data_IF_459361561906
#
_entry.id   IF_459361561906
#
_cell.length_a   1.000
_cell.length_b   1.000
_cell.length_c   1.000
_cell.angle_alpha   90.00
_cell.angle_beta   90.00
_cell.angle_gamma   90.00
#
_symmetry.space_group_name_H-M   'P 1'
#
loop_
_entity.id
_entity.type
_entity.pdbx_description
1 polymer ?
#
# COMPACT_ATOMS: atom_id res chain seq x y z
N UNK A 1 36.20 -8.49 -75.89
CA UNK A 1 36.01 -7.40 -75.50
C UNK A 1 34.28 -7.35 -75.39
N UNK A 2 33.59 -7.01 -75.09
CA UNK A 2 33.03 -6.47 -73.49
C UNK A 2 32.62 -7.47 -72.69
N UNK A 3 32.82 -7.39 -71.39
CA UNK A 3 32.07 -7.46 -70.57
C UNK A 3 31.05 -6.49 -69.89
N UNK A 4 29.68 -6.95 -69.90
CA UNK A 4 28.73 -6.17 -69.27
C UNK A 4 28.27 -7.35 -67.66
N UNK A 5 28.49 -6.85 -66.73
CA UNK A 5 28.25 -7.55 -64.95
C UNK A 5 27.03 -6.25 -65.00
N UNK A 6 25.92 -6.88 -64.84
CA UNK A 6 24.99 -6.53 -63.89
C UNK A 6 24.12 -6.49 -62.78
N UNK A 7 25.38 -6.71 -61.85
CA UNK A 7 24.47 -6.54 -60.21
C UNK A 7 23.60 -5.72 -60.40
N UNK A 8 22.42 -5.94 -59.56
CA UNK A 8 21.42 -5.80 -59.26
C UNK A 8 20.64 -6.48 -57.94
N UNK A 9 20.91 -5.44 -56.41
CA UNK A 9 21.12 -5.19 -55.44
C UNK A 9 19.51 -5.76 -54.98
N UNK A 10 19.54 -7.06 -53.98
CA UNK A 10 18.94 -7.34 -52.94
C UNK A 10 18.35 -5.46 -52.12
N UNK A 11 17.25 -5.65 -52.09
CA UNK A 11 16.39 -4.56 -50.79
C UNK A 11 15.86 -5.45 -50.29
N UNK A 12 16.21 -5.95 -49.04
CA UNK A 12 14.99 -6.91 -48.14
C UNK A 12 14.47 -5.54 -47.43
N UNK A 13 12.96 -5.07 -47.89
CA UNK A 13 12.49 -4.16 -46.54
C UNK A 13 12.04 -5.16 -45.47
N UNK A 14 13.48 -4.72 -44.56
CA UNK A 14 12.61 -5.11 -43.10
C UNK A 14 11.89 -4.50 -42.33
N UNK A 15 10.58 -4.77 -42.35
CA UNK A 15 9.90 -3.86 -41.63
C UNK A 15 10.04 -4.08 -40.23
N UNK A 16 10.76 -3.50 -39.92
CA UNK A 16 10.76 -2.27 -38.49
C UNK A 16 9.59 -2.38 -38.17
N UNK A 17 8.72 -3.35 -37.38
CA UNK A 17 7.55 -2.86 -36.93
C UNK A 17 8.45 -1.94 -35.70
N UNK A 18 7.79 -0.66 -35.18
CA UNK A 18 8.00 -0.82 -33.66
C UNK A 18 7.68 -1.52 -32.85
N UNK A 19 8.90 -1.98 -31.83
CA UNK A 19 8.44 -2.84 -30.61
C UNK A 19 8.26 -1.36 -30.01
N UNK A 20 6.80 -1.86 -29.68
CA UNK A 20 5.92 -0.87 -28.47
C UNK A 20 6.22 -1.75 -27.51
N UNK A 21 7.60 -1.19 -26.56
CA UNK A 21 8.32 -1.61 -25.41
C UNK A 21 7.26 -1.31 -24.42
N UNK A 22 5.92 -1.53 -23.91
CA UNK A 22 4.80 -1.50 -22.95
C UNK A 22 6.08 -1.96 -21.50
N UNK A 23 6.79 -0.95 -21.07
CA UNK A 23 7.32 -1.10 -20.10
C UNK A 23 6.37 -1.43 -18.77
N UNK A 24 5.73 -2.60 -18.72
CA UNK A 24 4.54 -3.46 -18.10
C UNK A 24 5.51 -3.41 -16.84
N UNK A 25 4.75 -2.44 -15.50
CA UNK A 25 5.52 -2.67 -14.54
C UNK A 25 5.41 -3.87 -13.50
N UNK A 26 6.29 -4.97 -13.76
CA UNK A 26 6.01 -6.25 -13.06
C UNK A 26 5.74 -6.10 -11.67
N UNK A 27 3.97 -6.28 -10.99
CA UNK A 27 3.72 -6.17 -9.97
C UNK A 27 3.80 -7.65 -9.19
N UNK A 28 4.51 -7.85 -8.24
CA UNK A 28 4.16 -9.09 -7.44
C UNK A 28 3.95 -9.16 -6.02
N UNK A 29 2.50 -9.34 -6.06
CA UNK A 29 2.20 -9.32 -4.41
C UNK A 29 2.23 -10.48 -4.03
N UNK A 30 3.25 -10.11 -2.51
CA UNK A 30 4.29 -11.06 -1.94
C UNK A 30 3.24 -11.21 -0.41
N UNK A 31 2.51 -10.52 0.20
CA UNK A 31 1.80 -10.47 1.30
C UNK A 31 0.24 -9.56 1.42
N UNK A 32 -0.90 -10.10 2.01
CA UNK A 32 -1.60 -9.09 1.77
C UNK A 32 -2.79 -9.94 2.95
N UNK A 33 -2.46 -8.81 4.20
CA UNK A 33 -3.51 -9.03 5.25
C UNK A 33 -4.41 -8.45 6.07
N UNK A 34 -5.53 -8.12 6.66
CA UNK A 34 -5.97 -7.42 7.09
C UNK A 34 -6.48 -8.07 8.88
N UNK A 35 -6.42 -7.28 9.61
CA UNK A 35 -7.28 -7.31 11.18
C UNK A 35 -8.12 -6.00 11.75
N UNK A 36 -8.60 -6.51 12.56
CA UNK A 36 -9.76 -5.91 13.18
C UNK A 36 -10.23 -6.14 14.59
N UNK A 37 -10.17 -5.34 15.92
CA UNK A 37 -10.96 -5.91 16.62
C UNK A 37 -11.26 -4.76 17.72
N UNK A 38 -12.34 -4.74 18.07
CA UNK A 38 -13.10 -3.79 18.99
C UNK A 38 -13.43 -4.83 20.37
N UNK A 39 -12.85 -3.70 21.31
CA UNK A 39 -13.19 -4.40 22.59
C UNK A 39 -14.04 -3.24 23.47
N UNK A 40 -15.16 -3.55 24.39
CA UNK A 40 -15.81 -2.26 25.24
C UNK A 40 -15.75 -3.12 26.48
N UNK A 41 -15.12 -2.55 27.19
CA UNK A 41 -15.77 -2.39 28.91
C UNK A 41 -16.01 -1.38 29.19
N UNK A 42 -17.06 -1.53 30.36
CA UNK A 42 -17.78 -0.60 31.59
C UNK A 42 -17.61 -0.45 32.71
N UNK A 43 -17.23 0.09 33.44
CA UNK A 43 -16.76 0.54 34.88
C UNK A 43 -18.02 1.31 35.42
N UNK A 44 -18.19 1.21 36.90
CA UNK A 44 -19.26 2.34 37.64
C UNK A 44 -18.72 3.45 38.28
N UNK A 45 -18.34 4.57 38.26
CA UNK A 45 -18.05 5.22 38.94
C UNK A 45 -18.19 6.61 39.77
N UNK A 46 -18.15 6.30 41.17
CA UNK A 46 -19.62 7.45 41.83
C UNK A 46 -21.18 6.68 41.47
N UNK A 47 -21.46 5.74 41.20
CA UNK A 47 -22.72 5.77 40.66
C UNK A 47 -23.21 5.74 38.99
N UNK A 48 -21.87 6.35 38.55
CA UNK A 48 -22.25 6.72 36.95
C UNK A 48 -21.06 5.59 35.89
N UNK A 49 -22.04 4.78 34.93
CA UNK A 49 -22.20 4.05 34.31
C UNK A 49 -20.96 4.84 33.35
N UNK A 50 -19.62 4.96 33.18
CA UNK A 50 -18.22 5.10 32.36
C UNK A 50 -17.91 3.57 31.27
N UNK A 51 -18.60 3.69 29.97
CA UNK A 51 -18.81 3.24 28.85
C UNK A 51 -16.71 3.63 28.17
N UNK A 52 -15.94 2.38 27.77
CA UNK A 52 -15.04 2.82 26.91
C UNK A 52 -14.97 2.00 25.94
N UNK A 53 -14.90 2.19 24.64
CA UNK A 53 -14.96 1.14 23.76
C UNK A 53 -13.15 1.44 22.91
N UNK A 54 -12.74 0.64 22.69
CA UNK A 54 -11.30 0.25 21.85
C UNK A 54 -11.40 -0.29 20.53
N UNK A 55 -11.59 0.28 19.27
CA UNK A 55 -11.57 -0.32 17.99
C UNK A 55 -10.15 -0.18 17.53
N UNK A 56 -9.53 -1.44 16.86
CA UNK A 56 -8.01 -1.01 16.45
C UNK A 56 -8.50 -2.14 15.19
N UNK A 57 -8.20 -1.13 13.79
CA UNK A 57 -7.83 -1.36 12.50
C UNK A 57 -6.65 -1.83 11.96
N UNK A 58 -5.87 -2.80 11.70
CA UNK A 58 -4.57 -3.27 10.74
C UNK A 58 -4.56 -3.14 9.75
N UNK A 59 -3.55 -2.95 8.62
CA UNK A 59 -3.35 -3.87 7.51
C UNK A 59 -1.80 -4.26 6.90
N UNK A 60 -1.62 -4.60 6.73
CA UNK A 60 -0.14 -5.14 6.18
C UNK A 60 0.06 -5.40 4.52
N UNK A 61 0.66 -4.80 3.55
CA UNK A 61 0.93 -4.92 2.38
C UNK A 61 1.91 -5.16 2.20
N UNK A 62 2.64 -6.11 1.31
CA UNK A 62 3.83 -6.61 0.76
C UNK A 62 4.42 -7.28 -0.64
N UNK A 63 4.60 -5.33 -1.36
CA UNK A 63 4.80 -6.10 -3.05
C UNK A 63 6.35 -5.78 -3.68
N UNK A 64 6.22 -6.51 -4.48
CA UNK A 64 7.65 -6.11 -5.33
C UNK A 64 7.26 -5.56 -6.21
N UNK A 65 7.89 -3.85 -6.86
CA UNK A 65 7.41 -3.47 -8.10
C UNK A 65 8.55 -3.19 -9.04
N UNK A 66 8.66 -4.02 -9.93
CA UNK A 66 10.15 -3.50 -11.02
C UNK A 66 11.75 -4.25 -9.84
N UNK A 67 11.38 -5.05 -9.16
CA UNK A 67 12.62 -5.42 -8.28
C UNK A 67 12.49 -5.15 -6.77
N UNK A 68 12.11 -3.41 -6.73
CA UNK A 68 11.67 -2.94 -5.45
C UNK A 68 10.65 -3.16 -4.58
N UNK A 69 11.15 -4.56 -3.15
CA UNK A 69 9.98 -4.59 -2.78
C UNK A 69 10.26 -3.93 -1.28
N UNK A 70 8.90 -3.66 -1.06
CA UNK A 70 8.11 -2.39 -0.34
C UNK A 70 7.17 -3.16 1.01
N UNK A 71 7.18 -3.08 2.10
CA UNK A 71 6.50 -3.12 3.48
C UNK A 71 5.61 -2.06 3.36
N UNK A 72 3.85 -1.69 3.40
CA UNK A 72 3.19 -0.87 3.89
C UNK A 72 2.50 -1.53 5.05
N UNK A 73 2.18 -0.66 5.98
CA UNK A 73 1.76 -0.85 7.23
C UNK A 73 0.35 0.07 7.67
N UNK A 74 -0.71 -0.15 8.00
CA UNK A 74 -1.80 0.97 8.25
C UNK A 74 -2.00 0.21 9.95
N UNK A 75 -1.90 1.32 10.48
CA UNK A 75 -2.79 1.26 11.95
C UNK A 75 -3.75 2.46 12.33
N UNK A 76 -5.31 1.85 12.60
CA UNK A 76 -6.14 2.95 12.83
C UNK A 76 -6.58 2.28 14.37
N UNK A 77 -6.29 3.56 15.58
CA UNK A 77 -7.40 3.14 16.81
C UNK A 77 -7.85 4.34 17.19
N UNK A 78 -9.14 3.87 17.63
CA UNK A 78 -10.40 4.50 18.17
C UNK A 78 -10.94 4.53 19.23
N UNK A 79 -10.62 5.12 20.34
CA UNK A 79 -10.97 5.15 21.33
C UNK A 79 -12.33 6.24 21.32
N UNK A 80 -13.13 5.75 22.10
CA UNK A 80 -14.77 6.29 22.61
C UNK A 80 -14.74 6.37 23.83
N UNK A 81 -15.42 7.06 25.18
CA UNK A 81 -15.89 6.89 25.90
C UNK A 81 -17.38 8.16 26.37
N UNK A 82 -17.97 7.07 26.91
CA UNK A 82 -19.00 7.98 27.50
C UNK A 82 -18.89 9.12 27.96
N UNK A 83 -18.04 9.23 29.00
CA UNK A 83 -17.83 10.74 29.73
C UNK A 83 -16.89 11.99 28.81
N UNK A 84 -18.14 12.74 28.27
CA UNK A 84 -17.48 13.92 27.49
C UNK A 84 -16.31 14.94 27.33
N UNK A 85 -15.64 14.51 29.43
CA UNK A 85 -14.76 15.24 29.54
C UNK A 85 -13.18 14.33 29.39
N UNK A 86 -13.29 13.40 28.71
CA UNK A 86 -12.25 12.42 28.55
C UNK A 86 -11.45 13.42 27.13
N UNK A 87 -10.19 13.51 27.50
CA UNK A 87 -9.69 14.09 26.24
C UNK A 87 -8.65 12.72 25.44
N UNK A 88 -9.17 12.52 24.06
CA UNK A 88 -8.48 11.17 23.59
C UNK A 88 -7.01 11.75 23.00
N UNK A 89 -5.50 10.74 23.02
CA UNK A 89 -4.89 11.51 22.04
C UNK A 89 -5.10 11.94 20.83
N UNK A 90 -4.06 12.82 19.68
CA UNK A 90 -4.37 13.83 18.94
C UNK A 90 -4.55 12.67 17.65
N UNK A 91 -3.96 11.49 17.78
CA UNK A 91 -3.90 10.46 16.93
C UNK A 91 -5.38 9.71 16.89
N UNK A 92 -6.36 9.69 17.81
CA UNK A 92 -7.30 9.03 17.80
C UNK A 92 -8.39 9.09 16.78
N UNK A 93 -8.61 7.58 16.30
CA UNK A 93 -9.48 7.61 15.01
C UNK A 93 -8.63 8.02 13.84
N UNK A 94 -7.49 8.71 13.73
CA UNK A 94 -6.41 8.65 12.82
C UNK A 94 -5.60 7.48 12.09
N UNK A 95 -5.75 7.32 10.98
CA UNK A 95 -4.98 6.19 10.46
C UNK A 95 -3.53 6.85 10.62
N UNK A 96 -2.41 6.18 10.70
CA UNK A 96 -1.32 5.76 10.75
C UNK A 96 -0.42 4.90 9.61
N UNK A 97 -0.36 4.84 8.44
CA UNK A 97 0.36 4.66 7.47
C UNK A 97 2.09 4.64 7.84
N UNK A 98 2.55 3.51 7.10
CA UNK A 98 4.26 3.44 6.72
C UNK A 98 4.50 2.99 5.58
N UNK A 99 5.51 3.19 4.80
CA UNK A 99 6.02 2.50 3.69
C UNK A 99 7.31 2.81 3.33
N UNK A 100 7.71 0.87 3.86
CA UNK A 100 9.07 0.58 4.12
C UNK A 100 9.93 -0.30 3.26
N UNK A 101 10.76 0.38 2.79
CA UNK A 101 11.52 -1.39 1.93
C UNK A 101 11.43 -2.48 2.83
N UNK A 102 11.84 -3.40 2.32
CA UNK A 102 11.85 -4.67 2.97
C UNK A 102 13.00 -5.21 3.59
N UNK A 103 12.88 -5.78 4.62
CA UNK A 103 14.10 -5.88 5.48
C UNK A 103 14.71 -4.13 6.21
N UNK A 104 14.34 -3.40 6.21
CA UNK A 104 14.29 -2.07 7.19
C UNK A 104 13.47 -2.24 8.20
N UNK A 105 14.62 -2.07 9.50
CA UNK A 105 14.20 -1.85 10.63
C UNK A 105 13.05 -0.76 10.88
N UNK A 106 13.63 0.50 10.11
CA UNK A 106 12.77 1.73 10.85
C UNK A 106 11.91 1.93 9.47
N UNK A 107 10.63 2.00 10.34
CA UNK A 107 9.49 2.29 9.91
C UNK A 107 9.33 3.54 8.71
N UNK A 108 8.77 3.75 8.07
CA UNK A 108 9.17 5.30 7.62
C UNK A 108 7.05 5.64 7.30
N UNK A 109 6.99 6.88 8.47
CA UNK A 109 5.60 7.52 7.82
C UNK A 109 5.53 7.85 6.61
N UNK A 110 4.28 7.66 5.99
CA UNK A 110 4.01 8.17 4.90
C UNK A 110 2.57 8.35 4.84
N UNK A 111 1.87 9.34 3.76
CA UNK A 111 0.40 8.88 3.66
C UNK A 111 -0.19 7.58 3.11
N UNK A 112 -1.63 7.32 3.83
CA UNK A 112 -2.00 6.02 3.20
C UNK A 112 -2.26 5.73 1.98
N UNK A 113 -2.75 6.86 1.23
CA UNK A 113 -3.18 6.75 -0.18
C UNK A 113 -1.84 6.38 -1.42
N UNK A 114 -0.51 6.65 -0.51
CA UNK A 114 0.80 6.41 -0.49
C UNK A 114 1.38 4.99 -0.32
N UNK A 115 1.00 4.90 0.21
CA UNK A 115 1.20 3.18 1.35
C UNK A 115 0.90 2.56 0.33
N UNK A 116 -0.42 2.48 0.26
CA UNK A 116 -1.44 1.29 -0.35
C UNK A 116 -2.05 1.48 -1.40
N UNK A 117 -2.05 2.54 -2.44
CA UNK A 117 -2.49 2.76 -3.69
C UNK A 117 -3.94 2.66 -3.99
N UNK A 118 -4.52 1.39 -4.68
CA UNK A 118 -5.56 0.64 -4.62
C UNK A 118 -6.10 -0.40 -3.52
N UNK A 119 -5.47 -0.76 -3.02
CA UNK A 119 -5.54 -1.37 -1.91
C UNK A 119 -6.36 -1.02 -0.42
N UNK A 120 -5.89 0.44 -0.49
CA UNK A 120 -6.69 1.52 0.65
C UNK A 120 -7.75 1.42 0.85
N UNK A 121 -8.92 1.04 -0.73
CA UNK A 121 -10.40 1.25 -0.33
C UNK A 121 -10.58 -0.26 0.29
N UNK A 122 -9.88 -1.48 0.12
CA UNK A 122 -10.50 -2.50 1.07
C UNK A 122 -9.79 -2.73 2.52
N UNK A 123 -9.36 -1.49 3.57
CA UNK A 123 -8.98 -1.24 4.74
C UNK A 123 -9.96 -0.51 5.08
N UNK A 124 -10.29 0.82 4.50
CA UNK A 124 -11.45 1.69 5.05
C UNK A 124 -12.55 1.66 5.25
#
# INVERSE_FOLDING_TARGET
MKFFFVLALLVAFVACAPLDTQSTSHIEELQWSTGGSCNSNSNTVNGVVVAVSRCTKTAIWKVRVNDVCTVSEYLKETLTNSDPTVTFAPTNGIAQCTKTPCGATEKIPTDCATAFWDKLSLIV
#
